data_IF_843759944312
#
_entry.id   IF_843759944312
#
_cell.length_a   1.000
_cell.length_b   1.000
_cell.length_c   1.000
_cell.angle_alpha   90.00
_cell.angle_beta   90.00
_cell.angle_gamma   90.00
#
_symmetry.space_group_name_H-M   'P 1'
#
loop_
_entity.id
_entity.type
_entity.pdbx_description
1 polymer ?
#
# COMPACT_ATOMS: atom_id res chain seq x y z
N UNK A 1 2.53 15.26 -13.52
CA UNK A 1 2.64 13.97 -13.31
C UNK A 1 0.88 14.22 -13.29
N UNK A 2 0.16 12.80 -12.98
CA UNK A 2 -1.22 12.77 -13.09
C UNK A 2 -1.25 11.83 -11.61
N UNK A 3 -1.74 12.63 -10.43
CA UNK A 3 -2.09 11.65 -9.24
C UNK A 3 -2.51 10.49 -9.10
N UNK A 4 -2.04 9.36 -9.12
CA UNK A 4 -2.69 7.96 -8.98
C UNK A 4 -2.97 7.99 -7.76
N UNK A 5 -4.03 8.33 -7.18
CA UNK A 5 -4.81 8.19 -5.64
C UNK A 5 -5.41 6.73 -5.98
N UNK A 6 -5.02 5.48 -4.87
CA UNK A 6 -5.35 4.25 -4.13
C UNK A 6 -6.75 4.62 -3.58
N UNK A 7 -7.67 3.00 -3.87
CA UNK A 7 -8.58 3.33 -2.93
C UNK A 7 -9.05 3.93 -1.53
N UNK A 8 -8.22 3.54 -1.05
CA UNK A 8 -7.60 4.52 0.62
C UNK A 8 -7.09 5.89 0.62
N UNK A 9 -7.00 6.34 -0.48
CA UNK A 9 -6.47 7.75 -0.73
C UNK A 9 -4.49 7.90 -0.72
N UNK A 10 -4.01 7.37 -0.20
CA UNK A 10 -3.13 6.24 -0.55
C UNK A 10 -2.20 7.30 -2.02
N UNK A 11 -0.95 7.92 -2.23
CA UNK A 11 -0.46 8.43 -3.58
C UNK A 11 0.16 7.15 -4.10
N UNK A 12 -0.30 7.14 -4.96
CA UNK A 12 0.77 5.64 -5.84
C UNK A 12 2.15 6.18 -6.06
N UNK A 13 2.63 7.39 -6.53
CA UNK A 13 3.27 8.05 -7.04
C UNK A 13 4.49 8.67 -5.80
N UNK A 14 4.26 8.18 -4.48
CA UNK A 14 4.82 8.00 -3.37
C UNK A 14 5.46 6.97 -3.00
N UNK A 15 4.88 5.83 -3.63
CA UNK A 15 4.98 4.46 -3.19
C UNK A 15 6.89 3.77 -4.15
N UNK A 16 7.58 3.23 -3.30
CA UNK A 16 8.82 2.80 -3.80
C UNK A 16 8.31 1.49 -4.99
N UNK A 17 7.14 0.78 -3.87
CA UNK A 17 7.23 -0.24 -5.18
C UNK A 17 6.37 -0.09 -6.22
N UNK A 18 5.52 1.19 -6.90
CA UNK A 18 5.18 1.23 -7.87
C UNK A 18 5.99 2.60 -8.83
N UNK A 19 7.41 3.11 -8.12
CA UNK A 19 8.14 3.74 -8.85
C UNK A 19 9.02 2.58 -8.91
N UNK A 20 9.23 1.80 -8.59
CA UNK A 20 10.45 0.77 -9.00
C UNK A 20 9.60 -0.23 -9.87
N UNK A 21 8.37 -0.48 -10.00
CA UNK A 21 7.94 -1.21 -11.37
C UNK A 21 7.72 -0.48 -12.31
N UNK A 22 7.08 0.88 -12.18
CA UNK A 22 7.43 1.48 -13.94
C UNK A 22 8.55 2.28 -14.18
N UNK A 23 9.63 1.84 -13.42
CA UNK A 23 10.80 2.21 -14.23
C UNK A 23 12.15 1.41 -14.67
N UNK A 24 11.61 0.25 -14.27
CA UNK A 24 12.09 -1.10 -14.14
C UNK A 24 13.47 -1.24 -13.17
N UNK A 25 13.42 -0.59 -12.34
CA UNK A 25 14.48 -0.12 -11.15
C UNK A 25 14.63 -1.17 -9.97
N UNK A 26 16.11 -2.26 -10.30
CA UNK A 26 16.26 -3.29 -9.37
C UNK A 26 16.66 -3.22 -8.23
N UNK A 27 17.45 -1.55 -8.28
CA UNK A 27 17.97 -1.46 -7.39
C UNK A 27 17.41 -0.57 -5.63
N UNK A 28 15.86 -0.28 -6.69
CA UNK A 28 14.79 0.55 -5.76
C UNK A 28 13.70 -0.81 -5.14
N UNK A 29 13.80 -1.67 -5.85
CA UNK A 29 12.99 -2.79 -5.72
C UNK A 29 14.13 -4.40 -4.25
N UNK A 30 15.14 -3.76 -4.53
CA UNK A 30 16.10 -4.52 -3.41
C UNK A 30 16.11 -3.40 -2.34
N UNK A 31 15.93 -2.70 -2.37
CA UNK A 31 16.00 -1.96 -0.84
C UNK A 31 14.46 -1.76 -0.63
N UNK A 32 13.47 -1.48 -1.30
CA UNK A 32 12.33 -1.85 -0.71
C UNK A 32 11.96 -3.27 -0.02
N UNK A 33 12.19 -4.35 -0.90
CA UNK A 33 12.26 -5.96 -0.52
C UNK A 33 12.58 -5.63 1.16
N UNK A 34 14.04 -5.14 1.44
CA UNK A 34 14.69 -5.29 2.40
C UNK A 34 13.75 -4.70 3.58
N UNK A 35 13.70 -3.39 3.15
CA UNK A 35 12.97 -2.33 4.19
C UNK A 35 11.25 -3.31 4.65
N UNK A 36 10.41 -3.71 3.72
CA UNK A 36 9.86 -4.34 3.90
C UNK A 36 9.62 -5.68 4.59
N UNK A 37 10.94 -6.25 4.52
CA UNK A 37 10.78 -7.65 5.10
C UNK A 37 10.84 -7.47 6.85
N UNK A 38 11.85 -6.03 7.25
CA UNK A 38 11.87 -5.76 8.62
C UNK A 38 10.09 -4.84 9.08
N UNK A 39 9.65 -4.77 8.27
CA UNK A 39 8.41 -4.03 8.52
C UNK A 39 7.03 -5.20 8.92
N UNK A 40 6.99 -6.40 7.79
CA UNK A 40 6.24 -7.47 7.73
C UNK A 40 6.41 -8.57 8.52
N UNK A 41 7.98 -8.89 9.03
CA UNK A 41 8.51 -9.58 9.76
C UNK A 41 8.43 -11.14 9.00
N UNK A 42 8.65 -10.97 7.70
CA UNK A 42 8.92 -11.68 6.76
C UNK A 42 9.50 -11.53 5.73
N UNK A 43 10.03 -12.80 5.02
CA UNK A 43 11.00 -12.60 3.65
C UNK A 43 10.14 -11.73 2.73
N UNK A 44 10.75 -11.27 2.12
CA UNK A 44 10.22 -10.60 0.70
C UNK A 44 11.08 -9.91 -0.04
N UNK A 45 11.11 -10.89 -1.42
CA UNK A 45 12.37 -10.97 -2.13
C UNK A 45 12.21 -9.37 -3.44
N UNK A 46 13.28 -9.16 -3.88
CA UNK A 46 13.13 -8.14 -4.75
C UNK A 46 11.81 -8.26 -6.02
N UNK A 47 11.96 -9.43 -7.02
CA UNK A 47 10.85 -9.74 -7.61
C UNK A 47 9.73 -10.18 -7.23
N UNK A 48 9.06 -10.06 -5.89
CA UNK A 48 8.15 -9.81 -5.21
C UNK A 48 7.64 -8.42 -5.27
N UNK A 49 8.31 -7.17 -5.21
CA UNK A 49 8.11 -5.93 -5.58
C UNK A 49 7.52 -5.41 -6.62
N UNK A 50 6.59 -5.77 -7.32
CA UNK A 50 5.82 -5.16 -8.45
C UNK A 50 4.30 -4.79 -7.91
N UNK A 51 4.11 -3.86 -8.30
CA UNK A 51 2.93 -2.93 -8.10
C UNK A 51 2.29 -2.35 -9.03
N UNK A 52 1.45 -1.85 -9.98
CA UNK A 52 0.78 -0.79 -10.42
C UNK A 52 -0.34 -0.36 -10.10
N UNK A 53 -0.22 0.15 -8.65
CA UNK A 53 -1.43 0.29 -8.15
C UNK A 53 -2.36 -0.22 -7.63
N UNK A 54 -3.23 -0.36 -6.36
CA UNK A 54 -4.51 -0.78 -6.20
C UNK A 54 -5.85 -1.25 -7.26
N UNK A 55 -5.83 0.15 -8.16
CA UNK A 55 -6.59 -0.03 -9.24
C UNK A 55 -6.17 -0.98 -10.59
N UNK A 56 -5.29 -1.63 -10.13
CA UNK A 56 -4.65 -2.27 -11.42
C UNK A 56 -4.50 -3.73 -11.10
N UNK A 57 -4.27 -5.10 -12.08
CA UNK A 57 -4.14 -6.21 -11.51
C UNK A 57 -2.96 -6.62 -11.24
N UNK A 58 -2.09 -5.78 -11.57
CA UNK A 58 -0.78 -5.62 -10.62
C UNK A 58 -0.32 -5.09 -9.56
N UNK A 59 -0.51 -5.92 -8.46
CA UNK A 59 -0.25 -5.59 -6.86
C UNK A 59 0.77 -6.31 -6.51
N UNK A 60 1.08 -5.68 -5.45
CA UNK A 60 1.75 -6.39 -4.33
C UNK A 60 1.20 -7.38 -3.56
N UNK A 61 1.65 -8.56 -3.53
CA UNK A 61 1.25 -9.59 -2.74
C UNK A 61 0.21 -9.44 -1.84
N UNK A 62 0.83 -8.56 -0.59
CA UNK A 62 -0.02 -8.21 0.47
C UNK A 62 -1.47 -7.64 -0.03
N UNK A 63 -1.35 -7.24 -1.15
CA UNK A 63 -2.72 -6.28 -0.76
C UNK A 63 -3.80 -6.87 -1.59
N UNK A 64 -3.60 -8.34 -1.71
CA UNK A 64 -4.85 -9.46 -1.95
C UNK A 64 -5.41 -9.27 -1.14
N UNK A 65 -5.08 -9.42 0.03
CA UNK A 65 -6.12 -9.23 1.52
C UNK A 65 -6.64 -7.53 1.44
N UNK A 66 -6.47 -6.60 1.15
CA UNK A 66 -6.72 -5.76 1.69
C UNK A 66 -7.92 -5.67 1.78
N UNK A 67 -8.33 -5.14 3.15
CA UNK A 67 -9.84 -5.02 3.20
C UNK A 67 -10.51 -3.97 2.47
N UNK A 68 -10.17 -2.78 2.72
CA UNK A 68 -9.81 -1.38 1.61
C UNK A 68 -10.61 -1.25 0.06
N UNK A 69 -9.45 -2.42 -0.62
CA UNK A 69 -9.39 -2.66 -1.97
C UNK A 69 -10.26 -3.06 -2.29
N UNK A 70 -10.74 -4.76 -1.26
CA UNK A 70 -12.06 -5.55 -1.96
C UNK A 70 -13.55 -4.65 -1.38
N UNK A 71 -13.55 -3.84 -0.25
CA UNK A 71 -14.36 -3.31 -0.28
C UNK A 71 -14.71 -2.01 -1.36
N UNK A 72 -13.97 -1.40 -1.91
CA UNK A 72 -14.26 -0.59 -2.66
C UNK A 72 -14.57 -1.34 -4.30
N UNK A 73 -13.38 -2.65 -4.43
CA UNK A 73 -13.73 -3.37 -5.58
C UNK A 73 -15.60 -3.89 -5.67
N UNK A 74 -15.73 -4.14 -4.60
CA UNK A 74 -17.08 -4.60 -4.50
C UNK A 74 -18.35 -3.47 -4.40
N UNK A 75 -18.21 -2.13 -3.75
CA UNK A 75 -18.99 -1.49 -4.33
C UNK A 75 -18.81 -0.60 -5.73
N UNK A 76 -17.92 -0.88 -6.66
CA UNK A 76 -17.72 -0.11 -7.55
C UNK A 76 -17.32 1.20 -7.26
N UNK A 77 -16.64 1.70 -5.71
CA UNK A 77 -15.77 3.02 -5.89
C UNK A 77 -14.43 3.03 -6.13
N UNK A 78 -14.38 4.82 -6.95
CA UNK A 78 -13.23 5.09 -7.09
C UNK A 78 -12.24 4.81 -5.77
N UNK A 79 -12.65 5.40 -5.04
CA UNK A 79 -12.30 5.62 -3.33
C UNK A 79 -12.65 5.85 -2.49
N UNK A 80 -12.05 5.81 -1.07
CA UNK A 80 -13.30 5.72 0.28
C UNK A 80 -13.82 7.03 0.22
N UNK A 81 -13.66 8.30 -0.29
CA UNK A 81 -14.18 9.00 0.18
C UNK A 81 -15.67 9.32 -0.81
N UNK A 82 -15.66 8.76 -2.03
CA UNK A 82 -17.53 8.59 -2.22
C UNK A 82 -18.42 7.46 -1.72
N UNK A 83 -17.43 6.94 -0.73
CA UNK A 83 -18.76 6.08 0.33
C UNK A 83 -19.63 6.40 1.13
N UNK A 84 -21.00 6.64 1.05
CA UNK A 84 -21.94 7.13 1.79
C UNK A 84 -21.62 7.04 3.48
N UNK A 85 -20.91 5.98 3.91
CA UNK A 85 -20.34 5.60 5.07
C UNK A 85 -18.93 6.14 5.20
N UNK A 86 -18.38 7.16 4.78
CA UNK A 86 -17.09 7.44 5.10
C UNK A 86 -17.07 9.00 6.29
N UNK A 87 -15.89 8.76 7.02
CA UNK A 87 -15.26 7.07 7.11
C UNK A 87 -16.06 6.58 8.31
N UNK A 88 -15.22 5.18 7.67
CA UNK A 88 -16.49 3.93 7.82
C UNK A 88 -14.85 3.34 8.83
N UNK A 89 -15.95 2.20 9.15
CA UNK A 89 -14.68 1.02 9.95
C UNK A 89 -13.40 0.16 9.97
N UNK A 90 -13.80 -0.08 8.25
CA UNK A 90 -12.87 -0.80 7.48
C UNK A 90 -12.10 0.30 7.06
N UNK A 91 -11.99 1.66 6.88
CA UNK A 91 -10.53 2.89 6.77
C UNK A 91 -10.02 2.77 7.89
N UNK A 92 -10.87 3.05 9.06
CA UNK A 92 -10.25 3.40 10.38
C UNK A 92 -9.36 2.37 11.11
N UNK A 93 -9.76 1.12 10.81
CA UNK A 93 -8.92 -0.27 11.22
C UNK A 93 -7.71 0.14 10.62
N UNK A 94 -7.42 0.38 9.09
CA UNK A 94 -6.24 0.30 8.51
C UNK A 94 -5.38 1.72 8.97
N UNK A 95 -6.18 2.61 9.40
CA UNK A 95 -5.52 3.99 9.30
C UNK A 95 -4.70 3.64 10.94
N UNK A 96 -5.09 2.66 11.80
CA UNK A 96 -5.21 2.85 13.17
C UNK A 96 -3.99 2.18 13.47
N UNK A 97 -3.78 0.42 12.68
CA UNK A 97 -2.74 -0.43 12.45
C UNK A 97 -1.31 0.12 11.71
N UNK A 98 -1.75 0.98 10.91
CA UNK A 98 -0.59 1.94 10.13
C UNK A 98 -0.55 3.07 11.09
N UNK A 99 -1.03 3.76 11.71
CA UNK A 99 -0.42 5.08 12.78
C UNK A 99 0.13 4.00 13.80
N UNK A 100 -0.08 3.17 14.56
CA UNK A 100 0.60 2.04 15.53
C UNK A 100 1.50 1.57 15.26
N UNK A 101 1.58 0.92 13.74
CA UNK A 101 2.98 0.90 13.42
C UNK A 101 4.30 1.64 12.81
N UNK A 102 3.39 2.87 12.74
CA UNK A 102 4.83 4.13 12.74
C UNK A 102 4.89 4.67 14.00
N UNK A 103 4.41 4.26 15.11
CA UNK A 103 5.11 4.95 16.20
C UNK A 103 5.65 3.51 16.73
N UNK A 104 5.69 2.76 16.38
CA UNK A 104 6.89 1.80 16.86
C UNK A 104 7.69 2.16 16.63
N UNK A 105 7.91 2.08 15.01
CA UNK A 105 8.96 2.28 14.13
C UNK A 105 9.78 3.64 14.82
N UNK A 106 9.35 4.94 15.17
CA UNK A 106 9.32 5.91 15.52
C UNK A 106 10.30 5.50 16.98
N UNK A 107 9.79 4.86 17.78
CA UNK A 107 10.31 4.46 19.41
C UNK A 107 11.60 3.85 18.81
N UNK A 108 11.85 2.63 17.95
CA UNK A 108 12.97 2.35 17.80
C UNK A 108 14.16 2.85 16.90
N UNK A 109 13.99 4.12 16.79
CA UNK A 109 14.85 5.00 16.03
C UNK A 109 16.09 5.76 16.80
N UNK A 110 15.11 6.07 18.55
CA UNK A 110 15.85 6.50 19.54
C UNK A 110 16.71 5.28 20.07
#
# INVERSE_FOLDING_TARGET
MNKMMSHCGLMCNDCDAYTATVNSDNMLRKQTAENWSKIYGTRIEADEINCLGCKSDVIFFNCVKCKVRGCNMVKNLNNCSECEEFPCNILEEMLDEAFAIKQMQDLLKE
#
